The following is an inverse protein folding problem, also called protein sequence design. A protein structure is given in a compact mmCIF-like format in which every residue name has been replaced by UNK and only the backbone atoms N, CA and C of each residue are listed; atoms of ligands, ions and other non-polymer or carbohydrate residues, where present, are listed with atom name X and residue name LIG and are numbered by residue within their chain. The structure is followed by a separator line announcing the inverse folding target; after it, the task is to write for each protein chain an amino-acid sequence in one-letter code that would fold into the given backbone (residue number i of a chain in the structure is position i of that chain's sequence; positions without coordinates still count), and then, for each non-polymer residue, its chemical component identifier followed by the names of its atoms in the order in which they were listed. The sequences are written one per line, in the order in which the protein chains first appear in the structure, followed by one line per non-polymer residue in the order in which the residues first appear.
data_IF_654956261815
#
_entry.id   IF_654956261815
#
_cell.length_a   1.000
_cell.length_b   1.000
_cell.length_c   1.000
_cell.angle_alpha   90.00
_cell.angle_beta   90.00
_cell.angle_gamma   90.00
#
_symmetry.space_group_name_H-M   'P 1'
#
loop_
_entity.id
_entity.type
_entity.pdbx_description
1 polymer ?
#
# COMPACT_ATOMS: atom_id res chain seq x y z
N UNK A 1 -14.26 21.07 -18.79
CA UNK A 1 -13.40 19.62 -18.21
C UNK A 1 -12.70 19.79 -16.53
N UNK A 2 -13.36 18.87 -16.00
CA UNK A 2 -13.36 18.62 -14.70
C UNK A 2 -11.79 17.62 -14.55
N UNK A 3 -11.14 17.61 -13.37
CA UNK A 3 -10.10 16.29 -13.18
C UNK A 3 -10.62 15.19 -12.90
N UNK A 4 -10.51 14.14 -13.38
CA UNK A 4 -10.47 12.82 -12.59
C UNK A 4 -9.64 12.46 -11.82
N UNK A 5 -9.95 11.65 -11.20
CA UNK A 5 -9.65 11.17 -9.79
C UNK A 5 -8.82 9.93 -10.74
N UNK A 6 -7.27 9.78 -10.07
CA UNK A 6 -6.62 8.72 -10.48
C UNK A 6 -6.14 7.91 -9.66
N UNK A 7 -6.27 6.80 -10.06
CA UNK A 7 -6.27 5.07 -8.94
C UNK A 7 -4.81 5.47 -8.53
N UNK A 8 -4.82 5.58 -6.75
CA UNK A 8 -3.52 5.27 -6.60
C UNK A 8 -3.93 4.34 -5.34
N UNK A 9 -2.26 3.62 -5.50
CA UNK A 9 -2.20 3.72 -3.47
C UNK A 9 -1.02 3.99 -2.53
N UNK A 10 -1.22 4.05 -1.51
CA UNK A 10 -0.51 4.59 -0.60
C UNK A 10 -0.59 3.69 0.63
N UNK A 11 1.00 3.23 1.04
CA UNK A 11 1.25 2.58 2.36
C UNK A 11 1.97 2.89 3.41
N UNK A 12 1.57 3.39 4.55
CA UNK A 12 2.74 3.86 5.34
C UNK A 12 2.63 3.67 6.67
N UNK A 13 4.14 3.00 6.94
CA UNK A 13 4.55 2.03 8.29
C UNK A 13 4.74 3.27 9.41
N UNK A 14 4.27 3.43 10.16
CA UNK A 14 4.67 4.76 11.69
C UNK A 14 5.14 3.67 12.44
N UNK A 15 6.23 4.91 13.24
CA UNK A 15 6.35 4.37 14.70
C UNK A 15 4.74 4.32 16.08
N UNK A 16 5.50 3.97 16.78
CA UNK A 16 4.32 4.07 17.80
C UNK A 16 4.63 5.81 18.40
N UNK A 17 5.68 6.51 18.06
CA UNK A 17 5.59 7.78 18.34
C UNK A 17 5.27 8.69 17.07
N UNK A 18 4.33 8.42 16.13
CA UNK A 18 4.09 8.80 14.99
C UNK A 18 4.90 9.15 13.97
N UNK A 19 6.26 8.97 14.20
CA UNK A 19 7.23 8.53 13.05
C UNK A 19 7.13 7.83 11.55
N UNK A 20 6.40 8.46 10.50
CA UNK A 20 6.88 7.55 9.26
C UNK A 20 8.47 6.84 9.15
N UNK A 21 8.44 5.61 8.88
CA UNK A 21 9.21 4.94 9.10
C UNK A 21 9.51 4.55 7.90
N UNK A 22 8.06 4.38 7.00
CA UNK A 22 8.61 3.82 5.64
C UNK A 22 7.14 4.52 5.05
N UNK A 23 7.59 4.82 3.52
CA UNK A 23 6.23 5.37 2.64
C UNK A 23 6.30 4.22 1.42
N UNK A 24 5.54 3.76 1.18
CA UNK A 24 5.11 2.96 -0.46
C UNK A 24 4.32 3.79 -1.33
N UNK A 25 4.82 4.03 -2.35
CA UNK A 25 3.52 4.49 -3.50
C UNK A 25 3.65 3.70 -4.76
N UNK A 26 1.78 3.28 -4.87
CA UNK A 26 2.08 2.73 -6.23
C UNK A 26 0.85 3.82 -7.00
N UNK A 27 1.69 4.05 -8.16
CA UNK A 27 1.55 5.33 -8.87
C UNK A 27 0.32 4.39 -10.08
N UNK A 28 0.45 2.79 -10.22
CA UNK A 28 -0.18 2.10 -10.89
C UNK A 28 -1.93 2.02 -10.78
N UNK A 29 -1.88 2.39 -9.40
CA UNK A 29 -3.36 2.02 -9.07
C UNK A 29 -3.79 0.47 -9.10
N UNK A 30 -2.82 -0.45 -8.89
CA UNK A 30 -3.34 -1.64 -8.99
C UNK A 30 -3.69 -2.20 -7.09
N UNK A 31 -3.39 -1.50 -6.54
CA UNK A 31 -4.05 -1.71 -5.18
C UNK A 31 -4.38 -0.01 -4.42
N UNK A 32 -5.30 0.63 -4.89
CA UNK A 32 -6.05 1.68 -4.42
C UNK A 32 -6.58 1.64 -3.48
N UNK A 33 -7.02 0.40 -2.85
CA UNK A 33 -7.64 0.30 -1.61
C UNK A 33 -7.20 -0.54 -0.61
N UNK A 34 -6.11 0.43 -0.05
CA UNK A 34 -5.09 -0.83 1.36
C UNK A 34 -5.74 -0.70 2.54
N UNK A 35 -6.90 -2.34 2.68
CA UNK A 35 -7.07 -2.26 4.38
C UNK A 35 -6.17 -2.70 5.31
N UNK A 36 -4.86 -3.38 4.88
CA UNK A 36 -4.11 -3.73 5.74
C UNK A 36 -2.39 -4.48 5.17
N UNK A 37 -1.63 -4.17 5.86
CA UNK A 37 -0.51 -4.96 5.72
C UNK A 37 -0.20 -5.38 6.56
N UNK A 38 1.07 -6.59 6.32
CA UNK A 38 1.77 -7.18 7.19
C UNK A 38 3.16 -6.91 6.64
N UNK A 39 4.46 -7.55 7.60
CA UNK A 39 5.33 -6.92 7.15
C UNK A 39 6.09 -8.76 7.73
N UNK A 40 6.69 -9.70 6.62
CA UNK A 40 7.42 -10.60 6.69
C UNK A 40 8.75 -11.17 6.26
N UNK A 41 9.35 -11.88 6.60
CA UNK A 41 10.95 -12.00 5.86
C UNK A 41 10.84 -12.03 4.59
N UNK A 42 9.98 -12.06 4.02
CA UNK A 42 9.53 -12.55 2.64
C UNK A 42 9.18 -11.42 2.19
N UNK A 43 8.95 -10.01 2.55
CA UNK A 43 8.38 -8.94 2.18
C UNK A 43 7.01 -8.31 2.44
N UNK A 44 6.27 -7.02 2.25
CA UNK A 44 5.28 -7.15 2.98
C UNK A 44 4.04 -7.26 1.82
N UNK A 45 2.62 -7.72 2.77
CA UNK A 45 1.79 -8.62 1.78
C UNK A 45 1.03 -7.34 2.32
N UNK A 46 0.41 -6.95 1.56
CA UNK A 46 -0.70 -5.88 1.08
C UNK A 46 -2.45 -6.37 1.32
N UNK A 47 -2.89 -6.31 2.27
CA UNK A 47 -4.38 -6.45 1.54
C UNK A 47 -5.55 -5.56 1.16
N UNK A 48 -6.43 -5.67 0.30
CA UNK A 48 -7.61 -4.91 0.09
C UNK A 48 -9.07 -5.72 -0.02
N UNK A 49 -9.96 -5.27 0.90
CA UNK A 49 -11.54 -5.64 0.44
C UNK A 49 -11.99 -5.58 -0.63
N UNK A 50 -11.28 -4.63 -1.39
CA UNK A 50 -11.81 -4.44 -2.97
C UNK A 50 -11.42 -5.43 -4.04
N UNK A 51 -9.77 -5.65 -3.54
CA UNK A 51 -8.88 -6.12 -4.49
C UNK A 51 -9.18 -7.89 -4.87
N UNK A 52 -8.96 -8.90 -6.07
CA UNK A 52 -9.47 -10.12 -6.49
C UNK A 52 -7.98 -10.66 -5.64
N UNK A 53 -6.55 -10.41 -5.53
CA UNK A 53 -5.50 -10.89 -4.58
C UNK A 53 -4.66 -10.18 -3.86
N UNK A 54 -3.79 -10.77 -3.00
CA UNK A 54 -2.68 -10.16 -2.16
C UNK A 54 -1.92 -9.31 -3.16
N UNK A 55 -1.86 -8.35 -2.70
CA UNK A 55 -0.33 -7.22 -3.12
C UNK A 55 0.67 -7.77 -2.55
N UNK A 56 1.87 -7.67 -2.99
CA UNK A 56 3.29 -8.08 -2.56
C UNK A 56 4.45 -7.42 -2.83
N UNK A 57 5.03 -6.53 -1.72
CA UNK A 57 6.26 -5.98 -2.27
C UNK A 57 7.56 -6.77 -2.01
N UNK A 58 7.80 -6.85 -2.46
CA UNK A 58 9.21 -7.77 -2.35
C UNK A 58 10.84 -6.99 -1.51
N UNK A 59 11.16 -7.40 -0.70
CA UNK A 59 12.37 -6.39 -0.12
C UNK A 59 13.52 -7.05 -0.79
N UNK A 60 14.02 -6.41 -1.17
CA UNK A 60 15.53 -6.41 -1.76
C UNK A 60 16.48 -6.44 -1.46
#
# INVERSE_FOLDING_TARGET
MRPQGQAYGHLVKISESGEVLQSYQDPSGAFPFVTGAIQTDEGVYVSSLTARSVGVLQLN
#
